data_IF_260950221332
#
_entry.id   IF_260950221332
#
_cell.length_a   1.000
_cell.length_b   1.000
_cell.length_c   1.000
_cell.angle_alpha   90.00
_cell.angle_beta   90.00
_cell.angle_gamma   90.00
#
_symmetry.space_group_name_H-M   'P 1'
#
loop_
_entity.id
_entity.type
_entity.pdbx_description
1 polymer ?
#
# COMPACT_ATOMS: atom_id res chain seq x y z
N UNK A 1 -1.69 6.14 -1.02
CA UNK A 1 -1.06 7.74 -1.42
C UNK A 1 -1.99 8.47 -2.87
N UNK A 2 -2.10 9.55 -2.69
CA UNK A 2 -3.01 10.32 -3.35
C UNK A 2 -2.17 10.29 -4.38
N UNK A 3 -2.90 10.23 -5.77
CA UNK A 3 -2.75 10.22 -6.72
C UNK A 3 -3.46 11.24 -7.34
N UNK A 4 -3.22 12.08 -8.33
CA UNK A 4 -4.01 13.27 -9.33
C UNK A 4 -5.10 12.09 -9.77
N UNK A 5 -4.96 10.97 -10.51
CA UNK A 5 -6.21 10.36 -11.26
C UNK A 5 -6.92 9.75 -10.03
N UNK A 6 -7.11 9.62 -8.58
CA UNK A 6 -7.72 9.46 -7.52
C UNK A 6 -9.01 10.07 -7.75
N UNK A 7 -10.26 8.88 -8.09
CA UNK A 7 -12.06 9.89 -8.35
C UNK A 7 -12.07 10.79 -7.00
N UNK A 8 -12.97 11.71 -7.77
CA UNK A 8 -13.65 12.79 -6.54
C UNK A 8 -14.53 12.14 -5.18
N UNK A 9 -14.88 12.25 -4.42
CA UNK A 9 -15.69 11.97 -3.31
C UNK A 9 -16.00 13.21 -2.67
N UNK A 10 -17.20 13.79 -2.81
CA UNK A 10 -17.45 14.99 -2.20
C UNK A 10 -16.69 16.07 -2.03
N UNK A 11 -16.07 16.30 -3.03
CA UNK A 11 -14.92 17.63 -3.09
C UNK A 11 -13.77 17.35 -2.86
N UNK A 12 -13.31 16.04 -2.29
CA UNK A 12 -12.28 15.75 -2.23
C UNK A 12 -11.63 14.62 -3.15
N UNK A 13 -10.45 14.24 -3.46
CA UNK A 13 -9.81 13.05 -4.14
C UNK A 13 -9.69 12.16 -2.85
N UNK A 14 -10.36 10.53 -3.35
CA UNK A 14 -10.36 9.45 -2.42
C UNK A 14 -9.05 8.22 -2.96
N UNK A 15 -7.68 7.95 -2.26
CA UNK A 15 -7.30 7.40 -2.22
C UNK A 15 -7.61 6.15 -2.40
N UNK A 16 -7.19 5.23 -3.48
CA UNK A 16 -7.91 3.98 -3.95
C UNK A 16 -6.49 3.03 -3.31
N UNK A 17 -5.04 3.59 -3.33
CA UNK A 17 -3.99 3.04 -2.46
C UNK A 17 -4.18 3.57 -1.00
N UNK A 18 -3.63 2.57 -0.06
CA UNK A 18 -3.11 2.97 1.28
C UNK A 18 -1.72 2.11 1.53
N UNK A 19 -1.05 2.55 2.51
CA UNK A 19 0.38 1.77 2.68
C UNK A 19 0.39 1.98 4.20
N UNK A 20 1.51 0.80 4.98
CA UNK A 20 1.82 0.59 6.22
C UNK A 20 3.38 0.25 6.26
N UNK A 21 3.74 0.91 7.33
CA UNK A 21 5.09 0.45 7.26
C UNK A 21 5.47 0.44 8.83
N UNK A 22 5.81 -0.82 9.07
CA UNK A 22 6.07 -1.46 10.30
C UNK A 22 7.46 -1.85 10.72
N UNK A 23 7.51 -1.05 11.94
CA UNK A 23 9.16 -0.59 12.18
C UNK A 23 9.28 -1.78 13.88
N UNK A 24 10.06 -2.40 13.85
CA UNK A 24 10.21 -3.41 15.24
C UNK A 24 11.95 -3.24 15.48
N UNK A 25 11.78 -3.90 16.70
CA UNK A 25 13.19 -4.48 16.91
C UNK A 25 13.21 -6.05 16.94
N UNK A 26 14.48 -6.65 16.49
CA UNK A 26 14.13 -7.72 15.92
C UNK A 26 15.72 -8.41 16.41
N UNK A 27 16.48 -9.27 17.56
CA UNK A 27 17.55 -9.65 17.87
C UNK A 27 18.29 -8.30 18.28
N UNK A 28 18.28 -7.41 18.96
CA UNK A 28 18.59 -5.74 18.88
C UNK A 28 19.12 -5.12 17.89
N UNK A 29 18.53 -5.61 16.67
CA UNK A 29 18.59 -4.43 15.40
C UNK A 29 17.33 -4.05 15.13
N UNK A 30 17.93 -2.59 14.58
CA UNK A 30 16.02 -1.93 13.89
C UNK A 30 15.61 -2.51 12.63
N UNK A 31 14.28 -3.53 12.60
CA UNK A 31 14.09 -3.99 11.27
C UNK A 31 12.21 -3.46 11.14
N UNK A 32 12.30 -3.12 9.97
CA UNK A 32 11.25 -2.74 8.99
C UNK A 32 10.40 -3.46 8.05
N UNK A 33 9.25 -3.57 7.83
CA UNK A 33 8.66 -4.21 6.53
C UNK A 33 7.56 -2.80 6.08
N UNK A 34 7.15 -3.07 4.89
CA UNK A 34 6.06 -2.76 4.07
C UNK A 34 5.14 -2.86 3.43
N UNK A 35 3.83 -2.60 3.43
CA UNK A 35 3.03 -3.37 2.49
C UNK A 35 2.18 -1.85 1.82
N UNK A 36 1.03 -2.40 0.75
CA UNK A 36 0.40 -1.25 -0.12
C UNK A 36 -0.62 -2.63 0.05
N UNK A 37 -1.80 -1.59 0.27
CA UNK A 37 -3.16 -2.17 0.16
C UNK A 37 -3.63 -1.29 -1.23
N UNK A 38 -4.01 -2.22 -2.40
CA UNK A 38 -4.57 -1.73 -3.30
C UNK A 38 -5.83 -2.08 -4.28
N UNK A 39 -6.60 -1.44 -4.22
CA UNK A 39 -7.99 -1.41 -4.86
C UNK A 39 -8.10 -1.67 -6.28
N UNK A 40 -7.10 -0.87 -7.14
CA UNK A 40 -7.28 -0.72 -8.72
C UNK A 40 -6.94 -1.69 -9.60
N UNK A 41 -6.55 -3.39 -9.29
CA UNK A 41 -6.81 -4.61 -9.79
C UNK A 41 -8.37 -4.88 -9.68
N UNK A 42 -9.19 -4.34 -9.40
CA UNK A 42 -10.24 -5.30 -8.88
C UNK A 42 -11.39 -3.99 -9.20
N UNK A 43 -11.00 -2.59 -8.79
CA UNK A 43 -11.83 -1.51 -9.57
C UNK A 43 -11.37 -0.36 -10.28
N UNK A 44 -11.95 -0.78 -11.61
CA UNK A 44 -11.10 0.07 -12.64
C UNK A 44 -11.43 1.82 -11.82
N UNK A 45 -10.72 2.73 -12.23
CA UNK A 45 -10.71 4.08 -12.03
C UNK A 45 -12.18 4.68 -12.28
N UNK A 46 -12.40 4.66 -13.32
CA UNK A 46 -14.09 5.09 -13.50
C UNK A 46 -15.15 4.10 -12.96
N UNK A 47 -15.09 2.96 -12.59
CA UNK A 47 -16.24 2.13 -11.80
C UNK A 47 -16.07 2.74 -10.45
N UNK A 48 -14.66 3.06 -9.80
CA UNK A 48 -14.64 3.44 -8.61
C UNK A 48 -14.76 5.29 -8.71
N UNK A 49 -14.83 6.07 -9.49
CA UNK A 49 -15.83 7.16 -9.56
C UNK A 49 -16.61 7.21 -9.51
N UNK A 50 -17.72 6.29 -10.61
CA UNK A 50 -18.72 5.80 -10.92
C UNK A 50 -19.88 5.58 -9.15
N UNK A 51 -19.28 4.68 -8.41
CA UNK A 51 -19.63 3.94 -7.01
C UNK A 51 -19.32 5.14 -5.75
N UNK A 52 -18.30 5.65 -6.30
CA UNK A 52 -18.19 7.08 -4.64
C UNK A 52 -19.12 8.12 -5.29
N UNK A 53 -19.37 8.10 -6.68
CA UNK A 53 -20.50 9.17 -6.75
C UNK A 53 -21.93 8.61 -6.44
N UNK A 54 -22.27 7.41 -6.77
CA UNK A 54 -23.43 6.97 -6.17
C UNK A 54 -23.68 7.17 -4.79
N UNK A 55 -22.44 6.62 -4.02
CA UNK A 55 -22.28 6.97 -2.31
C UNK A 55 -22.65 8.56 -1.82
N UNK A 56 -21.86 9.20 -2.66
CA UNK A 56 -22.22 10.60 -2.41
C UNK A 56 -23.46 11.26 -2.32
N UNK A 57 -24.24 10.74 -3.41
CA UNK A 57 -25.69 11.37 -3.61
C UNK A 57 -26.44 10.91 -2.46
N UNK A 58 -26.34 9.46 -1.80
CA UNK A 58 -27.33 8.73 -0.93
C UNK A 58 -26.33 9.38 0.28
N UNK A 59 -25.70 10.04 0.44
CA UNK A 59 -25.02 10.51 1.65
C UNK A 59 -24.58 8.75 2.61
N UNK A 60 -24.40 7.93 1.79
CA UNK A 60 -23.46 6.95 2.41
C UNK A 60 -22.00 7.12 2.37
N UNK A 61 -21.42 6.14 3.27
CA UNK A 61 -20.02 5.61 3.17
C UNK A 61 -19.63 5.43 2.01
N UNK A 62 -18.27 5.84 1.65
CA UNK A 62 -17.59 5.01 0.47
C UNK A 62 -17.30 3.82 0.48
N UNK A 63 -17.79 2.78 -0.92
CA UNK A 63 -17.75 1.78 -0.77
C UNK A 63 -16.12 0.77 -0.94
N UNK A 64 -15.83 0.55 0.32
CA UNK A 64 -14.09 0.19 0.68
C UNK A 64 -14.00 -0.98 0.01
N UNK A 65 -14.29 -1.54 -1.33
CA UNK A 65 -14.41 -2.50 -2.46
C UNK A 65 -13.57 -3.79 -1.69
N UNK A 66 -13.05 -4.55 -3.15
CA UNK A 66 -11.98 -5.40 -2.80
C UNK A 66 -10.70 -4.79 -2.95
N UNK A 67 -9.68 -4.91 -2.42
CA UNK A 67 -8.29 -4.93 -2.63
C UNK A 67 -7.42 -6.08 -2.13
N UNK A 68 -6.37 -5.90 -2.86
CA UNK A 68 -4.96 -6.44 -2.75
C UNK A 68 -3.62 -6.14 -2.00
N UNK A 69 -3.46 -7.28 -1.21
CA UNK A 69 -2.46 -6.59 0.04
C UNK A 69 -1.01 -6.78 -1.14
N UNK A 70 0.06 -6.01 -0.82
CA UNK A 70 0.99 -6.58 -1.45
C UNK A 70 2.61 -6.07 -0.24
N UNK A 71 3.48 -6.94 -0.05
CA UNK A 71 4.61 -6.53 0.20
C UNK A 71 5.38 -5.92 -0.38
N UNK A 72 6.20 -4.50 -0.09
CA UNK A 72 6.74 -3.90 -0.90
C UNK A 72 8.38 -3.43 -0.42
N UNK A 73 9.29 -2.81 -1.03
CA UNK A 73 10.48 -2.72 -0.46
C UNK A 73 10.28 -1.19 0.49
N UNK A 74 10.71 -0.59 1.35
CA UNK A 74 10.22 0.46 2.47
C UNK A 74 10.46 1.82 1.72
N UNK A 75 11.76 1.47 0.78
CA UNK A 75 11.93 2.89 -0.38
C UNK A 75 11.22 3.15 -1.46
N UNK A 76 10.27 2.03 -1.67
CA UNK A 76 9.36 2.20 -2.45
C UNK A 76 8.29 2.94 -2.03
N UNK A 77 7.73 3.07 -0.97
CA UNK A 77 6.47 3.86 -0.03
C UNK A 77 7.31 5.01 0.13
N UNK A 78 8.70 5.55 0.65
CA UNK A 78 9.69 6.42 0.77
C UNK A 78 9.12 7.41 -0.21
N UNK A 79 9.42 6.29 -2.04
CA UNK A 79 9.25 7.24 -2.92
C UNK A 79 8.01 7.69 -3.63
N UNK A 80 7.46 6.97 -3.18
CA UNK A 80 5.88 7.25 -3.47
C UNK A 80 4.94 8.49 -2.92
N UNK A 81 5.54 8.23 -1.54
CA UNK A 81 4.98 9.58 -1.09
C UNK A 81 5.99 10.59 -0.62
N UNK A 82 7.02 10.79 -1.25
CA UNK A 82 8.05 11.95 -0.83
C UNK A 82 8.26 11.85 0.84
N UNK A 83 7.54 10.93 1.98
CA UNK A 83 8.36 10.76 2.98
C UNK A 83 9.66 10.31 3.38
N UNK A 84 10.47 11.47 4.32
CA UNK A 84 11.43 11.03 4.98
C UNK A 84 10.94 10.10 5.72
N UNK A 85 11.62 8.38 5.88
CA UNK A 85 11.34 7.46 6.48
C UNK A 85 12.69 7.02 7.38
N UNK A 86 13.60 7.81 7.23
CA UNK A 86 14.78 8.02 8.37
C UNK A 86 15.91 6.60 8.09
N UNK A 87 15.97 5.81 8.93
CA UNK A 87 16.63 4.45 8.92
C UNK A 87 16.06 3.37 8.63
N UNK A 88 14.61 3.65 8.58
CA UNK A 88 13.70 2.96 7.74
C UNK A 88 13.80 1.69 6.86
N UNK A 89 14.47 2.38 5.44
CA UNK A 89 15.06 2.14 4.42
C UNK A 89 15.67 0.75 4.23
N UNK A 90 17.10 0.91 5.76
CA UNK A 90 18.21 0.42 5.75
C UNK A 90 17.95 -0.57 6.18
N UNK A 91 17.00 -0.38 7.45
CA UNK A 91 16.19 -2.00 7.80
C UNK A 91 15.38 -2.92 7.71
N UNK A 92 15.20 -2.57 6.04
CA UNK A 92 13.97 -3.70 5.41
C UNK A 92 14.27 -4.79 5.13
N UNK A 93 13.27 -5.86 5.72
CA UNK A 93 13.55 -7.21 5.86
C UNK A 93 13.06 -7.67 4.70
N UNK A 94 12.40 -7.32 3.71
CA UNK A 94 11.96 -7.75 2.16
C UNK A 94 13.69 -7.53 1.34
N UNK A 95 14.16 -9.47 0.92
CA UNK A 95 15.55 -9.23 0.52
C UNK A 95 15.68 -8.56 -1.33
N UNK A 96 17.02 -7.95 -0.99
CA UNK A 96 17.08 -6.97 -2.54
C UNK A 96 16.75 -8.38 -3.74
N UNK A 97 16.81 -9.35 -3.67
CA UNK A 97 16.43 -9.92 -4.40
C UNK A 97 14.94 -10.31 -5.38
N UNK A 98 14.39 -10.38 -4.10
CA UNK A 98 12.69 -9.94 -4.61
C UNK A 98 12.56 -8.41 -5.10
N UNK A 99 13.45 -7.79 -4.97
CA UNK A 99 13.33 -6.08 -5.61
C UNK A 99 13.31 -6.42 -7.31
N UNK A 100 13.97 -7.46 -8.00
CA UNK A 100 14.28 -7.41 -9.39
C UNK A 100 13.42 -8.05 -10.44
N UNK A 101 12.37 -9.22 -9.33
CA UNK A 101 11.66 -10.15 -10.05
C UNK A 101 10.29 -9.46 -10.34
N UNK A 102 9.77 -9.14 -8.88
CA UNK A 102 8.07 -8.33 -8.82
C UNK A 102 8.53 -7.30 -8.06
N UNK A 103 8.15 -5.87 -8.52
CA UNK A 103 8.07 -4.75 -7.67
C UNK A 103 8.12 -4.91 -6.40
N UNK A 104 6.58 -5.23 -6.63
CA UNK A 104 5.42 -5.87 -5.12
C UNK A 104 4.97 -7.17 -5.11
N UNK A 105 5.28 -7.54 -4.15
CA UNK A 105 4.84 -9.29 -4.00
C UNK A 105 3.52 -9.56 -3.22
N UNK A 106 2.93 -9.68 -4.45
CA UNK A 106 0.92 -10.04 -3.53
C UNK A 106 1.21 -11.15 -2.45
N UNK A 107 0.89 -10.94 -1.45
CA UNK A 107 -0.20 -11.58 -0.22
C UNK A 107 -1.22 -12.16 -0.52
N UNK A 108 -1.34 -13.17 -0.18
CA UNK A 108 -2.70 -14.33 -0.68
C UNK A 108 -3.29 -14.79 0.70
N UNK A 109 -1.67 -15.04 1.72
CA UNK A 109 -2.05 -15.28 3.00
C UNK A 109 -0.73 -14.50 4.09
N UNK A 110 -0.90 -14.76 5.59
CA UNK A 110 -0.46 -14.47 6.46
C UNK A 110 1.55 -14.89 5.81
N UNK A 111 1.32 -16.56 5.61
CA UNK A 111 3.00 -17.21 4.99
C UNK A 111 3.75 -16.46 3.84
N UNK A 112 2.84 -15.93 2.81
CA UNK A 112 3.84 -15.26 1.95
C UNK A 112 4.28 -14.19 2.50
N UNK A 113 4.21 -13.34 3.94
CA UNK A 113 4.85 -12.26 4.31
C UNK A 113 6.55 -12.76 4.30
N UNK A 114 7.55 -12.42 3.68
CA UNK A 114 8.92 -11.95 3.79
C UNK A 114 9.17 -11.81 5.07
N UNK A 115 9.83 -12.57 5.78
CA UNK A 115 10.82 -11.99 7.60
C UNK A 115 11.81 -13.09 7.55
N UNK A 116 13.14 -12.42 6.64
CA UNK A 116 14.07 -13.41 6.52
C UNK A 116 14.13 -14.05 8.43
N UNK A 117 14.93 -15.23 8.48
CA UNK A 117 15.47 -15.56 9.92
C UNK A 117 16.97 -14.75 10.01
N UNK A 118 17.38 -14.32 10.82
CA UNK A 118 19.11 -14.39 11.11
C UNK A 118 19.68 -15.18 10.19
#
# INVERSE_FOLDING_TARGET
>A
MLEDSDPPYRGIQVPLRFWKVAAFMHDGDLAATAYVLDQSPDLTKDAAAQALAKAARAGAPPPLGAFRTFQVPVTDIANLTGLALGPLPAADRLPSGARAARRWTLLESYNDITMPTS
#
